data_IF_802203524597
#
_entry.id   IF_802203524597
#
_cell.length_a   1.000
_cell.length_b   1.000
_cell.length_c   1.000
_cell.angle_alpha   90.00
_cell.angle_beta   90.00
_cell.angle_gamma   90.00
#
_symmetry.space_group_name_H-M   'P 1'
#
loop_
_entity.id
_entity.type
_entity.pdbx_description
1 polymer ?
#
# COMPACT_ATOMS: atom_id res chain seq x y z
N UNK A 1 24.71 -24.14 15.11
CA UNK A 1 23.61 -23.17 15.84
C UNK A 1 22.88 -23.04 14.61
N UNK A 2 21.68 -23.99 14.71
CA UNK A 2 20.81 -23.63 13.29
C UNK A 2 20.17 -22.31 13.48
N UNK A 3 20.39 -21.66 12.19
CA UNK A 3 19.41 -20.15 12.40
C UNK A 3 17.72 -21.11 11.65
N UNK A 4 17.13 -20.93 12.42
CA UNK A 4 15.36 -21.26 11.91
C UNK A 4 15.32 -20.37 10.91
N UNK A 5 15.13 -20.63 9.85
CA UNK A 5 13.87 -19.49 8.70
C UNK A 5 12.82 -19.55 8.87
N UNK A 6 12.43 -19.01 9.69
CA UNK A 6 11.19 -18.08 9.91
C UNK A 6 10.42 -18.44 8.35
N UNK A 7 9.88 -19.26 7.67
CA UNK A 7 8.82 -19.23 7.31
C UNK A 7 7.96 -18.21 7.32
N UNK A 8 7.87 -17.06 7.09
CA UNK A 8 7.00 -16.17 6.99
C UNK A 8 6.14 -16.31 6.28
N UNK A 9 4.64 -16.27 6.52
CA UNK A 9 3.56 -16.97 6.02
C UNK A 9 3.46 -15.92 5.04
N UNK A 10 2.52 -16.19 3.78
CA UNK A 10 1.85 -15.29 3.23
C UNK A 10 0.90 -14.07 3.77
N UNK A 11 1.10 -13.55 3.29
CA UNK A 11 -0.03 -11.80 4.19
C UNK A 11 -0.40 -10.80 2.92
N UNK A 12 -1.45 -10.77 3.33
CA UNK A 12 -2.27 -9.66 2.69
C UNK A 12 -2.27 -8.24 3.01
N UNK A 13 -1.27 -7.24 2.01
CA UNK A 13 -0.63 -6.27 2.68
C UNK A 13 -1.28 -5.18 1.87
N UNK A 14 -1.88 -3.99 2.34
CA UNK A 14 -2.30 -2.97 1.61
C UNK A 14 -1.52 -1.98 1.75
N UNK A 15 -0.84 -1.26 0.66
CA UNK A 15 -0.31 0.08 0.56
C UNK A 15 -0.74 0.96 0.07
N UNK A 16 -0.81 2.10 1.22
CA UNK A 16 -1.45 3.45 0.80
C UNK A 16 -0.19 4.28 0.30
N UNK A 17 -0.58 4.96 -1.07
CA UNK A 17 0.54 5.74 -1.50
C UNK A 17 0.83 4.64 -2.32
N UNK A 18 0.22 3.95 -2.95
CA UNK A 18 1.09 2.78 -4.04
C UNK A 18 1.85 2.99 -5.32
N UNK A 19 1.06 4.42 -6.08
CA UNK A 19 1.45 4.81 -7.38
C UNK A 19 2.62 5.78 -7.21
N UNK A 20 3.15 5.70 -5.84
CA UNK A 20 4.12 6.74 -5.26
C UNK A 20 5.64 5.91 -5.54
N UNK A 21 6.59 6.50 -5.54
CA UNK A 21 7.64 5.97 -6.22
C UNK A 21 8.04 4.39 -4.92
N UNK A 22 8.43 4.92 -3.83
CA UNK A 22 8.08 3.53 -2.58
C UNK A 22 7.19 2.29 -3.35
N UNK A 23 5.72 2.88 -3.12
CA UNK A 23 4.98 2.25 -3.47
C UNK A 23 5.17 0.91 -4.45
N UNK A 24 5.29 1.54 -5.91
CA UNK A 24 6.06 1.20 -7.28
C UNK A 24 6.92 0.08 -7.15
N UNK A 25 7.93 0.28 -6.32
CA UNK A 25 9.53 -0.66 -5.62
C UNK A 25 9.18 -1.55 -4.81
N UNK A 26 8.15 -1.59 -3.97
CA UNK A 26 8.00 -2.40 -2.99
C UNK A 26 7.15 -3.19 -2.90
N UNK A 27 5.89 -2.77 -3.91
CA UNK A 27 5.22 -4.15 -4.41
C UNK A 27 5.24 -5.11 -4.94
N UNK A 28 6.31 -4.98 -5.82
CA UNK A 28 7.09 -6.15 -7.03
C UNK A 28 7.92 -7.28 -5.73
N UNK A 29 8.43 -6.21 -5.08
CA UNK A 29 9.23 -6.79 -3.91
C UNK A 29 8.45 -7.58 -2.76
N UNK A 30 7.69 -7.33 -2.86
CA UNK A 30 6.73 -8.41 -1.88
C UNK A 30 5.69 -9.40 -2.24
N UNK A 31 5.64 -9.18 -3.68
CA UNK A 31 4.81 -10.29 -4.14
C UNK A 31 5.54 -11.38 -4.65
N UNK A 32 7.03 -11.05 -4.90
CA UNK A 32 7.97 -12.02 -4.97
C UNK A 32 8.60 -12.94 -4.07
N UNK A 33 8.03 -12.26 -2.82
CA UNK A 33 7.68 -12.94 -1.61
C UNK A 33 7.14 -13.35 -0.75
N UNK A 34 5.96 -14.18 -1.78
CA UNK A 34 4.66 -14.69 -2.11
C UNK A 34 3.28 -14.19 -1.08
N UNK A 35 3.75 -12.82 -1.06
CA UNK A 35 2.57 -11.85 -0.03
C UNK A 35 1.76 -11.73 -1.48
N UNK A 36 0.55 -11.27 -0.88
CA UNK A 36 -0.63 -10.21 -1.31
C UNK A 36 -0.63 -8.96 -1.21
N UNK A 37 -1.13 -8.55 -2.20
CA UNK A 37 -0.52 -6.66 -2.51
C UNK A 37 -1.64 -6.47 -3.11
N UNK A 38 -2.22 -5.34 -1.95
CA UNK A 38 -3.19 -4.91 -2.20
C UNK A 38 -3.00 -2.98 -2.88
N UNK A 39 -2.98 -2.10 -3.69
CA UNK A 39 -2.85 -0.87 -3.94
C UNK A 39 -4.14 0.06 -3.68
N UNK A 40 -3.30 1.28 -2.88
CA UNK A 40 -4.79 2.66 -2.54
C UNK A 40 -3.60 3.57 -2.97
N UNK A 41 -4.32 4.20 -3.83
CA UNK A 41 -4.12 5.68 -4.67
C UNK A 41 -4.93 6.48 -5.34
N UNK A 42 -4.75 7.59 -5.25
CA UNK A 42 -5.33 9.18 -6.03
C UNK A 42 -4.83 8.88 -7.79
N UNK A 43 -3.59 7.88 -7.39
CA UNK A 43 -3.44 7.99 -9.20
C UNK A 43 -3.45 6.36 -9.38
N UNK A 44 -3.78 5.99 -10.84
CA UNK A 44 -3.80 5.11 -11.09
C UNK A 44 -2.89 3.90 -11.11
N UNK A 45 -2.85 2.93 -11.10
CA UNK A 45 -2.12 1.60 -11.03
C UNK A 45 -1.69 0.65 -11.77
N UNK A 46 -1.24 0.98 -13.44
CA UNK A 46 -1.74 -0.06 -14.41
C UNK A 46 -0.91 -1.22 -14.11
N UNK A 47 -0.05 -1.42 -13.01
CA UNK A 47 0.68 -2.52 -13.36
C UNK A 47 1.06 -3.50 -11.74
N UNK A 48 -0.32 -2.99 -10.83
CA UNK A 48 -1.05 -3.67 -10.00
C UNK A 48 -2.07 -4.45 -10.29
N UNK A 49 -2.42 -5.66 -10.04
CA UNK A 49 -3.78 -6.36 -10.03
C UNK A 49 -4.98 -6.02 -9.52
N UNK A 50 -4.62 -6.01 -8.23
CA UNK A 50 -5.33 -5.43 -6.91
C UNK A 50 -5.41 -4.32 -6.75
N UNK A 51 -6.38 -3.42 -6.88
CA UNK A 51 -5.95 -1.75 -6.66
C UNK A 51 -7.42 -1.16 -6.25
N UNK A 52 -7.80 -0.27 -5.86
CA UNK A 52 -8.78 0.70 -5.20
C UNK A 52 -8.33 2.22 -5.09
N UNK A 53 -8.54 2.55 -6.60
CA UNK A 53 -8.41 4.42 -6.66
C UNK A 53 -9.25 5.08 -6.28
N UNK A 54 -8.70 5.90 -5.08
CA UNK A 54 -9.08 7.07 -4.36
C UNK A 54 -8.83 7.88 -3.44
N UNK A 55 -9.08 8.58 -3.10
CA UNK A 55 -8.20 9.69 -2.08
C UNK A 55 -9.11 9.16 -0.70
N UNK A 56 -7.20 9.41 -0.03
CA UNK A 56 -7.69 8.51 1.83
C UNK A 56 -8.55 9.25 2.54
N UNK A 57 -8.87 10.55 1.80
CA UNK A 57 -9.98 11.49 2.37
C UNK A 57 -11.49 10.48 2.51
N UNK A 58 -11.46 9.93 1.46
CA UNK A 58 -12.59 8.86 2.05
C UNK A 58 -12.40 7.73 2.44
N UNK A 59 -13.18 7.89 3.82
CA UNK A 59 -13.16 6.89 4.69
C UNK A 59 -13.91 5.53 4.42
N UNK A 60 -14.61 5.40 3.46
CA UNK A 60 -15.44 3.87 3.30
C UNK A 60 -14.53 3.49 2.01
N UNK A 61 -13.71 4.37 1.26
CA UNK A 61 -12.61 3.74 0.41
C UNK A 61 -11.96 2.89 1.26
N UNK A 62 -11.15 3.72 2.23
CA UNK A 62 -10.49 3.12 2.92
C UNK A 62 -10.59 1.90 3.71
N UNK A 63 -11.67 1.90 4.66
CA UNK A 63 -12.62 1.05 4.69
C UNK A 63 -12.62 -0.28 3.70
N UNK A 64 -12.85 -0.04 2.71
CA UNK A 64 -13.05 -1.12 1.79
C UNK A 64 -11.64 -1.53 1.28
N UNK A 65 -10.37 -0.86 1.20
CA UNK A 65 -9.43 -1.21 1.27
C UNK A 65 -8.48 -1.75 2.17
N UNK A 66 -8.66 -1.80 3.02
CA UNK A 66 -8.42 -2.54 4.67
C UNK A 66 -8.87 -3.95 4.71
N UNK A 67 -10.15 -4.21 4.49
CA UNK A 67 -10.98 -5.04 4.77
C UNK A 67 -10.16 -6.87 4.31
N UNK A 68 -9.75 -7.30 4.89
CA UNK A 68 -8.83 -8.57 5.00
C UNK A 68 -7.68 -8.03 4.67
N UNK A 69 -6.89 -7.22 5.16
CA UNK A 69 -5.46 -7.21 4.95
C UNK A 69 -4.88 -7.17 6.76
N UNK A 70 -3.61 -8.12 6.56
CA UNK A 70 -3.12 -8.84 7.82
C UNK A 70 -1.98 -7.32 7.64
N UNK A 71 -1.48 -6.38 7.26
CA UNK A 71 -0.68 -5.53 7.20
C UNK A 71 -0.71 -4.22 6.48
N UNK A 72 -0.50 -2.84 7.15
CA UNK A 72 -0.63 -1.78 6.06
C UNK A 72 0.15 -1.17 5.95
N UNK A 73 1.11 -1.14 5.01
CA UNK A 73 2.08 0.11 4.51
C UNK A 73 1.66 1.00 3.96
N UNK A 74 1.56 2.22 4.96
CA UNK A 74 1.28 3.61 4.75
C UNK A 74 2.24 4.51 4.25
N UNK A 75 2.20 4.48 3.21
CA UNK A 75 3.21 5.44 2.30
C UNK A 75 2.62 6.87 1.55
N UNK A 76 1.06 6.75 1.81
CA UNK A 76 0.31 7.88 1.27
C UNK A 76 0.65 9.28 1.70
N UNK A 77 1.57 10.17 1.45
CA UNK A 77 1.22 11.15 1.91
C UNK A 77 1.18 12.63 0.83
N UNK A 78 1.40 13.85 1.06
CA UNK A 78 1.98 15.23 0.87
C UNK A 78 3.25 15.45 0.93
N UNK A 79 3.68 15.12 0.00
CA UNK A 79 5.61 15.38 -0.52
C UNK A 79 6.04 16.74 -0.12
N UNK A 80 5.34 17.59 -0.72
CA UNK A 80 5.71 19.18 -0.88
C UNK A 80 5.34 19.87 0.52
N UNK A 81 6.16 20.77 0.48
CA UNK A 81 5.84 22.05 1.52
C UNK A 81 4.66 22.52 1.13
N UNK A 82 3.65 22.79 1.77
CA UNK A 82 1.89 23.45 1.59
C UNK A 82 2.50 23.86 3.31
N UNK A 83 1.38 25.46 3.28
CA UNK A 83 0.93 25.74 3.89
C UNK A 83 -0.35 24.08 4.60
N UNK A 84 -1.10 23.69 5.68
CA UNK A 84 -1.50 23.13 5.99
C UNK A 84 -3.06 23.51 5.34
N UNK A 85 -2.98 24.58 5.22
CA UNK A 85 -4.99 25.02 5.08
C UNK A 85 -4.95 24.58 2.96
N UNK A 86 -4.05 24.93 2.61
CA UNK A 86 -3.85 24.28 1.23
C UNK A 86 -3.87 23.42 0.57
N UNK A 87 -3.67 22.33 1.37
CA UNK A 87 -4.08 20.94 0.99
C UNK A 87 -5.11 20.03 1.22
N UNK A 88 -5.83 20.03 2.27
CA UNK A 88 -7.08 19.76 2.69
C UNK A 88 -8.19 19.42 1.64
#
# INVERSE_FOLDING_TARGET
>A
MSLENSTHSSQNILITGAAGAIGQTIAPYLRQRGHQVRGLDRSPMPHMADTIQANLADAEAVQRAAQGMDVVLHLGAYRNNADFMDVL
#
